data_IF_632333199923
#
_entry.id   IF_632333199923
#
_cell.length_a   1.000
_cell.length_b   1.000
_cell.length_c   1.000
_cell.angle_alpha   90.00
_cell.angle_beta   90.00
_cell.angle_gamma   90.00
#
_symmetry.space_group_name_H-M   'P 1'
#
loop_
_entity.id
_entity.type
_entity.pdbx_description
1 polymer ?
#
# COMPACT_ATOMS: atom_id res chain seq x y z
N UNK A 1 6.79 -16.59 9.07
CA UNK A 1 6.29 -17.68 8.24
C UNK A 1 4.85 -18.22 9.10
N UNK A 2 3.54 -17.69 8.84
CA UNK A 2 2.52 -18.04 9.35
C UNK A 2 2.59 -19.41 9.98
N UNK A 3 2.86 -20.33 10.65
CA UNK A 3 2.86 -21.69 10.79
C UNK A 3 0.81 -22.16 10.91
N UNK A 4 0.43 -21.48 10.86
CA UNK A 4 -1.39 -22.11 10.47
C UNK A 4 -2.01 -21.88 9.26
N UNK A 5 -1.58 -21.57 8.32
CA UNK A 5 -2.42 -22.15 7.24
C UNK A 5 -3.05 -21.04 6.34
N UNK A 6 -2.46 -20.33 6.12
CA UNK A 6 -2.87 -18.91 5.27
C UNK A 6 -1.79 -19.43 3.82
N UNK A 7 -1.81 -19.32 2.81
CA UNK A 7 -0.45 -18.91 2.05
C UNK A 7 -0.29 -17.78 2.24
N UNK A 8 0.94 -17.50 1.85
CA UNK A 8 1.73 -16.33 2.10
C UNK A 8 2.41 -16.56 0.55
N UNK A 9 2.45 -15.05 -0.18
CA UNK A 9 3.13 -15.26 -1.32
C UNK A 9 4.45 -13.73 -1.31
N UNK A 10 4.23 -12.51 -1.97
CA UNK A 10 4.93 -11.73 -2.13
C UNK A 10 5.18 -10.55 -0.35
N UNK A 11 6.28 -10.42 -0.52
CA UNK A 11 6.10 -9.05 0.97
C UNK A 11 6.15 -7.92 0.06
N UNK A 12 5.40 -7.26 1.08
CA UNK A 12 4.52 -5.97 0.60
C UNK A 12 5.40 -4.63 1.54
N UNK A 13 5.77 -3.52 1.45
CA UNK A 13 6.47 -2.59 1.73
C UNK A 13 7.30 -2.66 3.11
N UNK A 14 8.32 -3.36 2.86
CA UNK A 14 9.02 -3.43 4.44
C UNK A 14 10.20 -2.29 4.39
N UNK A 15 9.52 -1.85 5.61
CA UNK A 15 10.04 -0.34 5.72
C UNK A 15 10.45 -0.17 7.38
N UNK A 16 11.20 0.74 7.34
CA UNK A 16 11.68 1.10 8.75
C UNK A 16 11.05 2.44 9.29
N UNK A 17 9.83 2.44 10.05
CA UNK A 17 9.68 3.44 11.04
C UNK A 17 10.55 4.37 12.02
N UNK A 18 10.83 4.93 11.44
CA UNK A 18 11.64 6.53 12.09
C UNK A 18 10.93 6.93 13.10
N UNK A 19 9.30 6.79 13.79
CA UNK A 19 9.21 7.65 14.60
C UNK A 19 9.29 7.01 16.24
N UNK A 20 9.24 5.31 15.87
CA UNK A 20 9.02 4.22 16.66
C UNK A 20 10.25 3.39 16.86
N UNK A 21 10.96 3.13 15.52
CA UNK A 21 12.45 2.34 15.31
C UNK A 21 11.87 1.04 15.27
N UNK A 22 10.75 0.85 14.59
CA UNK A 22 10.44 -0.79 14.27
C UNK A 22 10.25 -0.52 13.22
N UNK A 23 10.90 -2.19 12.28
CA UNK A 23 10.72 -2.55 11.07
C UNK A 23 9.34 -3.16 11.12
N UNK A 24 8.94 -3.10 9.75
CA UNK A 24 7.84 -3.23 9.55
C UNK A 24 7.69 -4.69 8.06
N UNK A 25 7.19 -5.42 8.22
CA UNK A 25 6.82 -6.39 7.15
C UNK A 25 5.20 -6.21 6.58
N UNK A 26 5.26 -6.02 5.49
CA UNK A 26 3.74 -7.22 4.89
C UNK A 26 3.55 -7.51 4.23
N UNK A 27 2.93 -8.52 3.66
CA UNK A 27 3.12 -9.70 3.04
C UNK A 27 1.64 -10.27 2.58
N UNK A 28 1.36 -10.59 1.32
CA UNK A 28 -0.08 -11.17 0.36
C UNK A 28 -0.37 -12.35 1.80
N UNK A 29 -1.22 -12.54 2.33
CA UNK A 29 -1.89 -13.52 3.25
C UNK A 29 -3.41 -14.09 2.45
N UNK A 30 -3.45 -14.70 2.03
CA UNK A 30 -4.60 -15.47 1.06
C UNK A 30 -5.30 -15.62 2.31
N UNK A 31 -5.88 -14.53 2.63
CA UNK A 31 -7.37 -14.16 3.34
C UNK A 31 -7.98 -13.20 3.03
N UNK A 32 -9.49 -13.26 2.97
CA UNK A 32 -10.45 -11.86 2.55
C UNK A 32 -11.23 -11.70 3.56
N UNK A 33 -11.64 -10.67 3.17
CA UNK A 33 -13.37 -9.95 4.05
C UNK A 33 -14.67 -10.36 3.14
N UNK A 34 -15.64 -10.72 3.53
CA UNK A 34 -16.58 -10.90 2.68
C UNK A 34 -17.07 -10.23 1.80
N UNK A 35 -17.75 -11.11 0.29
CA UNK A 35 -17.46 -10.85 -0.82
C UNK A 35 -15.98 -10.91 -1.66
N UNK A 36 -14.93 -10.51 -0.99
CA UNK A 36 -13.81 -10.52 -1.57
C UNK A 36 -13.16 -12.35 -1.67
N UNK A 37 -12.15 -11.89 -2.73
CA UNK A 37 -11.48 -13.50 -2.78
C UNK A 37 -10.03 -13.81 -3.03
N UNK A 38 -9.17 -12.65 -2.60
CA UNK A 38 -8.14 -12.78 -2.91
C UNK A 38 -7.43 -11.64 -1.34
N UNK A 39 -6.32 -11.86 -1.76
CA UNK A 39 -5.36 -11.47 -0.52
C UNK A 39 -5.27 -10.43 0.21
N UNK A 40 -4.79 -9.97 1.55
CA UNK A 40 -5.00 -8.59 2.11
C UNK A 40 -3.37 -8.69 2.51
N UNK A 41 -3.25 -7.47 3.62
CA UNK A 41 -1.25 -7.33 3.72
C UNK A 41 -1.56 -8.23 4.98
N UNK A 42 -0.75 -9.15 5.55
CA UNK A 42 -0.66 -9.43 6.56
C UNK A 42 0.87 -8.85 7.67
N UNK A 43 1.18 -8.86 8.31
CA UNK A 43 2.00 -8.29 9.75
C UNK A 43 2.99 -8.76 9.98
N UNK A 44 4.42 -8.53 9.70
CA UNK A 44 5.28 -9.04 11.13
C UNK A 44 5.83 -7.66 11.28
N UNK A 45 6.43 -7.55 12.51
CA UNK A 45 6.94 -6.31 13.10
C UNK A 45 8.52 -7.03 13.65
N UNK A 46 9.63 -6.07 13.78
CA UNK A 46 10.79 -6.59 14.08
C UNK A 46 11.64 -4.99 15.11
N UNK A 47 12.91 -5.65 15.28
CA UNK A 47 13.70 -4.14 16.13
C UNK A 47 15.04 -4.87 15.59
N UNK A 48 15.40 -5.76 15.10
CA UNK A 48 17.19 -6.20 15.05
C UNK A 48 17.01 -6.93 13.57
N UNK A 49 15.55 -7.10 12.44
CA UNK A 49 15.95 -8.11 11.78
C UNK A 49 16.08 -9.47 11.86
N UNK A 50 15.74 -10.13 12.75
CA UNK A 50 16.09 -11.78 13.39
C UNK A 50 14.92 -11.99 13.86
N UNK A 51 14.38 -11.24 14.74
CA UNK A 51 13.76 -11.51 15.63
C UNK A 51 12.10 -11.05 15.70
N UNK A 52 10.97 -12.01 14.96
CA UNK A 52 9.95 -11.53 14.38
C UNK A 52 8.40 -11.68 14.87
N UNK A 53 7.53 -10.93 15.32
CA UNK A 53 6.54 -10.56 16.03
C UNK A 53 5.70 -11.19 14.71
N UNK A 54 4.70 -11.93 14.36
CA UNK A 54 3.44 -12.07 14.02
C UNK A 54 2.20 -10.95 14.63
N UNK A 55 1.83 -9.84 13.85
CA UNK A 55 0.67 -8.78 14.03
C UNK A 55 -0.58 -9.26 13.83
N UNK A 56 -1.99 -8.85 13.49
CA UNK A 56 -3.11 -8.31 13.11
C UNK A 56 -2.81 -8.24 11.56
N UNK A 57 -3.60 -8.77 11.09
CA UNK A 57 -3.98 -7.92 9.43
C UNK A 57 -3.85 -6.66 9.82
N UNK A 58 -2.83 -5.92 9.02
CA UNK A 58 -2.63 -4.49 8.63
C UNK A 58 -4.26 -3.87 7.66
N UNK A 59 -3.84 -4.27 6.45
CA UNK A 59 -4.85 -3.67 5.08
C UNK A 59 -5.88 -4.77 4.96
N UNK A 60 -7.16 -4.70 5.31
CA UNK A 60 -8.09 -5.64 4.52
C UNK A 60 -8.32 -5.20 3.00
N UNK A 61 -8.76 -6.45 2.09
CA UNK A 61 -9.47 -5.83 1.33
C UNK A 61 -11.36 -5.48 1.84
N UNK A 62 -11.21 -4.68 0.69
CA UNK A 62 -13.30 -4.26 0.93
C UNK A 62 -13.19 -3.46 1.97
N UNK A 63 -12.60 -3.51 2.94
CA UNK A 63 -12.39 -2.95 4.15
C UNK A 63 -11.92 -1.61 4.78
N UNK A 64 -11.79 -0.33 5.82
CA UNK A 64 -10.78 0.18 6.30
C UNK A 64 -11.47 -0.35 8.13
N UNK A 65 -10.58 -0.97 8.39
CA UNK A 65 -10.52 -1.36 9.90
C UNK A 65 -10.20 0.02 10.99
N UNK A 66 -10.29 1.15 10.38
CA UNK A 66 -9.81 1.98 11.23
C UNK A 66 -11.17 2.86 12.19
N UNK A 67 -12.54 2.30 11.56
CA UNK A 67 -13.59 2.44 11.97
C UNK A 67 -14.02 1.22 12.65
N UNK A 68 -15.64 1.46 13.73
CA UNK A 68 -15.92 0.63 14.25
C UNK A 68 -17.86 0.91 14.17
N UNK A 69 -18.20 0.05 13.12
CA UNK A 69 -18.10 -1.01 12.33
C UNK A 69 -17.25 -0.65 11.34
N UNK A 70 -16.15 -1.75 10.66
CA UNK A 70 -15.29 -1.60 9.68
C UNK A 70 -15.95 -0.94 8.37
N UNK A 71 -15.36 0.16 8.06
CA UNK A 71 -16.13 0.78 6.80
C UNK A 71 -15.68 0.29 5.26
N UNK A 72 -16.86 0.00 4.36
CA UNK A 72 -16.42 -0.41 3.41
C UNK A 72 -16.28 0.28 2.51
N UNK A 73 -14.74 -0.34 1.42
CA UNK A 73 -14.10 0.30 0.63
C UNK A 73 -14.52 -0.88 -0.91
N UNK A 74 -15.25 -0.26 -1.67
CA UNK A 74 -15.74 -1.02 -2.67
C UNK A 74 -14.41 -0.87 -4.14
N UNK A 75 -13.64 -0.08 -4.10
CA UNK A 75 -12.70 0.34 -4.95
C UNK A 75 -11.71 -1.33 -5.11
N UNK A 76 -11.37 -1.76 -3.70
CA UNK A 76 -10.72 -3.02 -3.78
C UNK A 76 -11.41 -4.43 -2.81
N UNK A 77 -12.25 -4.64 -3.30
CA UNK A 77 -13.30 -5.31 -2.35
C UNK A 77 -12.82 -6.90 -2.80
N UNK A 78 -12.24 -6.74 -3.88
CA UNK A 78 -11.93 -8.22 -4.48
C UNK A 78 -10.78 -8.93 -3.75
N UNK A 79 -9.64 -8.01 -3.60
CA UNK A 79 -8.31 -8.52 -2.97
C UNK A 79 -7.36 -7.01 -2.99
N UNK A 80 -6.41 -7.20 -2.16
CA UNK A 80 -5.18 -6.20 -2.25
C UNK A 80 -4.12 -7.18 -2.89
N UNK A 81 -3.07 -6.41 -3.91
CA UNK A 81 -1.67 -7.25 -4.24
C UNK A 81 -0.68 -6.44 -3.79
N UNK A 82 0.41 -6.82 -4.27
CA UNK A 82 1.61 -6.54 -4.12
C UNK A 82 2.18 -5.15 -3.70
N UNK A 83 2.60 -4.37 -3.34
CA UNK A 83 2.67 -3.28 -2.96
C UNK A 83 4.05 -2.44 -2.24
N UNK A 84 3.81 -1.20 -1.98
CA UNK A 84 5.07 -0.89 -1.05
C UNK A 84 4.93 0.36 -0.12
N UNK A 85 5.92 0.75 0.54
CA UNK A 85 5.79 1.62 1.76
C UNK A 85 6.58 2.51 0.99
N UNK A 86 6.44 4.29 1.31
CA UNK A 86 7.27 5.05 1.36
C UNK A 86 7.37 6.13 2.89
N UNK A 87 8.62 6.37 3.15
CA UNK A 87 8.54 7.37 4.56
C UNK A 87 8.40 8.54 3.74
N UNK A 88 7.63 9.45 3.94
CA UNK A 88 7.00 10.91 3.81
C UNK A 88 7.22 12.00 4.70
N UNK A 89 7.50 13.25 4.65
CA UNK A 89 7.90 13.96 4.90
C UNK A 89 6.17 14.56 5.65
N UNK A 90 5.85 15.05 6.77
CA UNK A 90 4.66 15.58 7.04
C UNK A 90 3.48 14.58 6.80
N UNK A 91 3.54 13.29 6.92
CA UNK A 91 3.11 11.70 7.00
C UNK A 91 2.94 11.17 8.48
N UNK A 92 3.66 11.78 9.45
CA UNK A 92 4.29 11.42 10.76
C UNK A 92 3.39 12.24 11.66
N UNK A 93 3.58 11.62 13.26
CA UNK A 93 2.53 12.57 14.11
C UNK A 93 3.69 14.13 14.29
N UNK A 94 2.71 15.16 14.36
CA UNK A 94 3.13 16.37 14.56
C UNK A 94 3.35 16.73 12.95
N UNK A 95 3.88 16.56 11.98
CA UNK A 95 4.23 16.95 10.71
C UNK A 95 5.71 15.93 10.34
N UNK A 96 5.95 14.98 11.39
CA UNK A 96 7.31 14.24 11.33
C UNK A 96 7.13 13.45 10.10
N UNK A 97 8.05 12.88 9.59
CA UNK A 97 8.06 11.84 8.74
C UNK A 97 7.56 10.91 9.27
N UNK A 98 6.56 9.80 8.30
CA UNK A 98 5.69 9.13 8.74
C UNK A 98 5.85 8.08 7.40
N UNK A 99 5.29 6.61 7.78
CA UNK A 99 4.87 5.26 6.81
C UNK A 99 3.23 5.94 5.51
N UNK A 100 3.81 5.45 4.74
CA UNK A 100 2.45 5.26 3.79
C UNK A 100 2.75 4.67 2.84
N UNK A 101 1.68 3.67 2.49
CA UNK A 101 1.13 2.25 2.12
C UNK A 101 0.73 2.30 0.67
N UNK A 102 1.07 1.73 -0.29
CA UNK A 102 0.46 2.24 -1.78
C UNK A 102 0.74 1.13 -1.84
N UNK A 103 -0.68 0.36 -2.43
CA UNK A 103 -1.07 -1.14 -3.10
C UNK A 103 -2.36 -0.66 -4.04
N UNK A 104 -1.94 -1.83 -4.81
CA UNK A 104 -3.47 -2.12 -6.14
C UNK A 104 -4.31 -2.44 -5.18
N UNK A 105 -5.51 -1.82 -5.47
CA UNK A 105 -6.53 -2.81 -5.20
C UNK A 105 -6.95 -3.62 -6.35
N UNK A 106 -7.55 -4.54 -6.36
CA UNK A 106 -8.47 -5.07 -7.12
C UNK A 106 -9.91 -4.73 -7.21
N UNK A 107 -10.28 -4.66 -8.20
CA UNK A 107 -11.61 -4.02 -8.22
C UNK A 107 -12.68 -4.85 -9.14
N UNK A 108 -13.82 -5.12 -9.12
CA UNK A 108 -14.82 -5.25 -10.29
C UNK A 108 -15.92 -4.02 -10.60
N UNK A 109 -16.21 -4.39 -12.09
CA UNK A 109 -17.23 -2.96 -12.64
C UNK A 109 -18.66 -3.83 -11.53
N UNK A 110 -18.99 -4.28 -11.06
CA UNK A 110 -20.16 -4.98 -10.00
C UNK A 110 -20.47 -3.61 -8.82
N UNK A 111 -19.06 -3.65 -8.04
CA UNK A 111 -18.78 -3.06 -6.98
C UNK A 111 -18.25 -1.82 -7.25
N UNK A 112 -17.20 -1.43 -8.16
CA UNK A 112 -17.00 0.21 -8.43
C UNK A 112 -16.96 0.38 -10.27
N UNK A 113 -17.87 0.65 -10.29
CA UNK A 113 -18.22 0.70 -12.02
C UNK A 113 -17.19 1.49 -12.86
N UNK A 114 -16.42 2.23 -11.97
CA UNK A 114 -15.28 2.91 -12.96
C UNK A 114 -14.21 1.84 -12.85
N UNK A 115 -14.50 0.78 -12.78
CA UNK A 115 -13.50 -0.30 -12.80
C UNK A 115 -13.10 -1.18 -14.33
N UNK A 116 -12.17 -0.56 -15.07
CA UNK A 116 -12.39 -1.33 -16.36
C UNK A 116 -11.19 -2.09 -16.92
N UNK A 117 -9.56 -1.91 -15.97
CA UNK A 117 -8.67 -3.42 -16.11
C UNK A 117 -8.57 -3.89 -15.38
N UNK A 118 -9.56 -4.01 -14.45
CA UNK A 118 -9.60 -4.75 -12.83
C UNK A 118 -8.24 -4.20 -11.62
N UNK A 119 -7.93 -3.30 -12.01
CA UNK A 119 -7.24 -2.94 -10.69
C UNK A 119 -6.97 -1.18 -11.20
N UNK A 120 -6.36 -0.61 -9.39
CA UNK A 120 -6.36 0.56 -9.49
C UNK A 120 -5.13 0.72 -8.34
N UNK A 121 -4.52 1.80 -7.70
CA UNK A 121 -3.77 2.16 -6.90
C UNK A 121 -4.17 2.84 -5.83
N UNK A 122 -4.13 2.43 -4.41
CA UNK A 122 -4.65 3.02 -3.55
C UNK A 122 -3.66 3.51 -2.58
N UNK A 123 -3.73 3.86 -1.19
CA UNK A 123 -2.60 4.81 -0.36
C UNK A 123 -3.38 4.16 1.02
N UNK A 124 -2.87 3.40 2.08
CA UNK A 124 -3.21 3.76 3.19
C UNK A 124 -2.08 4.19 4.33
N UNK A 125 -2.75 4.58 5.33
CA UNK A 125 -1.71 5.51 6.36
C UNK A 125 -2.18 4.60 7.67
N UNK A 126 -1.28 5.25 8.84
CA UNK A 126 -1.88 4.34 10.14
C UNK A 126 -2.52 4.83 10.53
N UNK A 127 -3.44 4.38 11.45
CA UNK A 127 -4.64 5.17 11.97
C UNK A 127 -4.52 5.96 13.40
N UNK A 128 -3.83 5.32 13.92
CA UNK A 128 -3.01 5.90 15.57
C UNK A 128 -1.86 6.10 15.47
N UNK A 129 -1.25 6.42 14.49
CA UNK A 129 0.25 6.39 14.38
C UNK A 129 1.14 7.46 15.72
N UNK A 130 0.71 8.25 16.25
CA UNK A 130 1.28 8.73 17.51
C UNK A 130 1.19 7.73 18.59
N UNK A 131 0.47 6.78 19.07
CA UNK A 131 0.40 6.00 19.62
C UNK A 131 0.31 4.56 20.24
N UNK A 132 0.21 3.84 18.04
CA UNK A 132 0.66 2.81 18.17
C UNK A 132 1.86 2.01 17.63
N UNK A 133 2.79 1.82 18.05
CA UNK A 133 4.16 1.59 17.82
C UNK A 133 4.32 0.47 16.83
N UNK A 134 3.17 -0.41 16.85
CA UNK A 134 2.98 -1.70 16.07
C UNK A 134 2.37 -1.25 14.55
N UNK A 135 1.94 -0.01 14.38
CA UNK A 135 0.95 -0.10 13.39
C UNK A 135 -0.08 -0.93 12.97
N UNK A 136 -0.56 -1.61 13.87
CA UNK A 136 -1.68 -2.48 14.03
C UNK A 136 -3.29 -2.35 13.21
N UNK A 137 -3.44 -1.26 12.81
CA UNK A 137 -4.51 -0.51 12.40
C UNK A 137 -4.51 0.80 11.14
N UNK A 138 -4.76 0.70 9.99
CA UNK A 138 -4.70 1.12 9.06
C UNK A 138 -6.09 1.99 8.66
N UNK A 139 -6.10 3.29 8.54
CA UNK A 139 -7.21 4.09 7.57
C UNK A 139 -7.16 4.28 6.31
N UNK A 140 -7.75 4.22 5.32
CA UNK A 140 -7.74 3.92 3.87
C UNK A 140 -8.15 5.44 3.71
N UNK A 141 -7.78 6.37 3.29
CA UNK A 141 -8.03 7.77 2.83
C UNK A 141 -9.13 7.85 1.72
N UNK A 142 -10.16 9.21 2.32
CA UNK A 142 -11.42 8.85 1.84
C UNK A 142 -11.04 9.49 -0.01
N UNK A 143 -9.94 9.80 -0.24
CA UNK A 143 -9.61 10.21 -1.40
C UNK A 143 -9.00 9.07 -2.59
N UNK A 144 -8.93 7.88 -1.69
CA UNK A 144 -8.97 6.86 -2.84
C UNK A 144 -9.87 6.62 -3.54
N UNK A 145 -9.51 5.89 -4.78
CA UNK A 145 -7.77 5.39 -5.24
C UNK A 145 -7.12 6.39 -6.02
N UNK A 146 -5.32 6.68 -5.76
CA UNK A 146 -5.11 7.72 -6.98
C UNK A 146 -4.60 7.72 -7.72
N UNK A 147 -4.99 6.38 -8.27
CA UNK A 147 -5.26 6.35 -10.02
C UNK A 147 -5.93 4.89 -10.09
N UNK A 148 -7.17 5.24 -10.85
CA UNK A 148 -7.81 4.45 -11.55
C UNK A 148 -6.98 3.55 -12.41
N UNK A 149 -7.76 2.23 -13.27
CA UNK A 149 -7.52 1.85 -13.96
C UNK A 149 -6.45 1.69 -14.65
N UNK A 150 -5.52 1.16 -13.89
CA UNK A 150 -3.94 0.66 -13.60
C UNK A 150 -3.56 -0.58 -13.61
N UNK A 151 -2.28 -1.06 -13.09
CA UNK A 151 -1.70 -2.55 -13.15
C UNK A 151 -1.14 -2.35 -11.84
N UNK A 152 -0.83 -3.08 -11.14
CA UNK A 152 -0.38 -3.97 -9.92
C UNK A 152 1.29 -3.44 -9.95
N UNK A 153 1.76 -4.12 -8.50
CA UNK A 153 2.95 -4.37 -8.09
C UNK A 153 3.68 -2.75 -8.25
N UNK A 154 3.35 -1.89 -7.55
CA UNK A 154 4.31 -0.38 -7.36
C UNK A 154 5.25 -0.73 -6.70
N UNK A 155 6.32 -0.20 -7.49
CA UNK A 155 7.71 -0.07 -6.79
C UNK A 155 7.96 0.82 -5.73
N UNK A 156 8.13 1.21 -4.64
CA UNK A 156 8.77 2.31 -3.50
C UNK A 156 8.20 3.20 -4.80
N UNK A 157 7.76 4.45 -4.34
CA UNK A 157 8.14 5.54 -4.71
C UNK A 157 9.18 6.58 -4.38
N UNK A 158 9.79 6.77 -5.40
CA UNK A 158 10.90 7.70 -5.36
C UNK A 158 11.16 8.91 -5.75
N UNK A 159 12.16 10.27 -5.15
CA UNK A 159 12.06 11.22 -5.71
C UNK A 159 13.04 11.26 -6.12
N UNK A 160 12.81 12.70 -7.24
CA UNK A 160 14.05 13.03 -8.27
C UNK A 160 14.73 14.33 -7.84
N UNK A 161 16.10 14.14 -8.69
CA UNK A 161 16.47 15.87 -8.41
C UNK A 161 15.65 17.18 -8.12
N UNK A 162 14.75 17.32 -9.06
CA UNK A 162 13.42 18.32 -9.18
C UNK A 162 12.61 18.60 -7.81
N UNK A 163 12.55 16.97 -6.58
CA UNK A 163 11.67 17.05 -5.81
C UNK A 163 10.02 16.18 -6.31
N UNK A 164 10.20 15.78 -7.00
CA UNK A 164 8.69 14.88 -8.02
C UNK A 164 9.23 13.80 -7.64
N UNK A 165 8.03 13.18 -7.12
CA UNK A 165 7.66 11.80 -6.55
C UNK A 165 7.27 10.79 -8.31
N UNK A 166 7.84 9.85 -8.07
CA UNK A 166 7.66 8.81 -9.06
C UNK A 166 7.56 7.34 -8.54
N UNK A 167 7.08 6.38 -9.25
CA UNK A 167 6.45 5.09 -9.34
C UNK A 167 6.03 4.67 -10.52
N UNK A 168 6.50 3.31 -10.74
CA UNK A 168 6.10 2.18 -11.97
C UNK A 168 5.31 1.42 -11.22
N UNK A 169 4.54 0.66 -12.66
CA UNK A 169 3.75 -1.00 -12.24
C UNK A 169 4.27 -1.88 -12.70
N UNK A 170 4.27 -3.12 -12.72
CA UNK A 170 4.61 -4.13 -13.75
C UNK A 170 4.35 -3.87 -14.48
N UNK A 171 3.94 -3.05 -15.64
CA UNK A 171 3.52 -3.36 -16.71
C UNK A 171 4.11 -2.06 -17.93
N UNK A 172 5.02 -1.21 -17.05
CA UNK A 172 6.04 -0.42 -17.36
C UNK A 172 5.02 1.10 -17.23
N UNK A 173 3.63 1.16 -16.49
CA UNK A 173 3.30 2.39 -16.41
C UNK A 173 3.54 3.14 -15.53
N UNK A 174 3.66 4.82 -15.67
CA UNK A 174 4.76 5.88 -14.58
C UNK A 174 4.10 6.92 -14.64
N UNK A 175 3.67 6.75 -12.78
CA UNK A 175 3.29 8.24 -12.58
C UNK A 175 3.96 8.78 -11.26
N UNK A 176 3.62 10.03 -11.05
CA UNK A 176 4.25 11.66 -10.65
C UNK A 176 3.46 11.41 -9.56
N UNK A 177 4.07 12.18 -8.54
CA UNK A 177 3.37 13.57 -7.55
C UNK A 177 4.34 14.45 -7.42
N UNK A 178 4.18 15.67 -7.35
CA UNK A 178 4.83 16.70 -7.80
C UNK A 178 5.56 17.11 -6.03
N UNK A 179 5.17 16.89 -5.37
CA UNK A 179 5.76 17.13 -3.98
C UNK A 179 4.95 15.96 -2.67
N UNK A 180 5.92 16.31 -1.40
CA UNK A 180 5.25 15.17 -0.35
C UNK A 180 3.96 15.76 0.32
N UNK A 181 3.18 16.85 0.13
CA UNK A 181 2.17 17.06 -0.02
C UNK A 181 0.99 16.63 -0.86
N UNK A 182 1.66 16.40 -2.35
CA UNK A 182 1.09 15.82 -3.13
C UNK A 182 0.49 14.36 -3.17
N UNK A 183 1.99 13.83 -2.94
CA UNK A 183 1.85 12.37 -2.75
C UNK A 183 0.81 12.00 -1.04
N UNK A 184 0.98 12.48 -0.12
CA UNK A 184 0.18 12.21 1.10
C UNK A 184 -1.36 12.74 0.75
N UNK A 185 -1.86 13.47 -0.12
CA UNK A 185 -3.73 13.91 -0.84
C UNK A 185 -3.87 13.21 -1.56
N UNK A 186 -2.98 12.20 -1.99
CA UNK A 186 -3.18 11.59 -3.78
C UNK A 186 -2.98 11.90 -4.82
N UNK A 187 -2.68 12.64 -4.82
CA UNK A 187 -2.70 13.90 -5.79
C UNK A 187 -1.42 13.19 -6.86
N UNK A 188 -1.74 12.41 -7.40
CA UNK A 188 -1.28 11.42 -8.25
C UNK A 188 -1.74 11.92 -9.94
N UNK A 189 -0.52 11.74 -11.02
CA UNK A 189 -0.77 11.87 -12.47
C UNK A 189 0.23 10.97 -13.11
N UNK A 190 -0.65 10.82 -14.50
CA UNK A 190 0.04 9.82 -15.45
C UNK A 190 1.46 10.54 -15.89
N UNK A 191 2.12 9.99 -16.52
CA UNK A 191 3.68 10.24 -16.90
C UNK A 191 3.87 9.29 -18.32
N UNK A 192 2.63 8.40 -18.20
CA UNK A 192 2.64 7.42 -19.17
C UNK A 192 3.47 6.38 -18.97
N UNK A 193 4.05 5.57 -20.44
CA UNK A 193 4.90 4.51 -20.02
C UNK A 193 6.56 4.65 -20.14
N UNK A 194 7.35 4.01 -18.96
CA UNK A 194 8.91 3.68 -19.38
C UNK A 194 9.31 3.59 -20.70
N UNK A 195 9.51 3.98 -21.54
CA UNK A 195 11.03 3.59 -22.28
C UNK A 195 11.92 2.55 -21.81
N UNK A 196 11.95 1.53 -22.64
CA UNK A 196 13.17 0.62 -22.71
C UNK A 196 13.04 -0.55 -21.46
N UNK A 197 11.97 -0.24 -20.25
CA UNK A 197 11.91 -1.09 -19.35
C UNK A 197 11.08 -2.37 -19.62
N UNK A 198 11.35 -3.60 -19.29
CA UNK A 198 10.51 -5.11 -19.87
C UNK A 198 9.58 -4.68 -18.26
N UNK A 199 8.26 -5.71 -18.84
CA UNK A 199 7.66 -6.52 -18.43
C UNK A 199 8.21 -6.81 -16.96
N UNK A 200 7.97 -6.49 -15.80
CA UNK A 200 8.33 -6.85 -14.52
C UNK A 200 7.64 -7.50 -13.60
N UNK A 201 7.43 -8.38 -12.87
CA UNK A 201 6.73 -8.66 -11.22
C UNK A 201 7.93 -7.50 -10.25
N UNK A 202 6.99 -7.18 -9.23
CA UNK A 202 7.62 -6.50 -8.45
C UNK A 202 8.52 -5.72 -8.66
N UNK A 203 8.41 -4.75 -9.71
CA UNK A 203 9.84 -4.08 -9.66
C UNK A 203 10.24 -3.54 -8.71
N UNK A 204 12.21 -3.18 -9.04
CA UNK A 204 12.62 -1.66 -7.70
C UNK A 204 13.18 -1.06 -8.34
N UNK A 205 13.70 -0.32 -7.87
CA UNK A 205 14.82 1.06 -8.23
C UNK A 205 15.86 0.87 -7.64
N UNK A 206 16.90 0.68 -7.77
CA UNK A 206 18.54 0.88 -7.13
C UNK A 206 18.81 2.26 -7.35
#
# INVERSE_FOLDING_TARGET
>A
MDQQGCGENDPNGPVFDPVHGVIHHFYQRHLAADQGAGPIYGHFASKDFVHWAQLPVAIWNGLDSSHWPPQRTYYDDVAIYTGSAVVLEGAGPKGARGIVQIYPGLCSEHSWPLCDTGTLLAQAVPASYATDELLTNWTKPSYNPIIENTQRDPTTPWKDASGEWKLRTFDGGFYGAASDADLLKGRWYDLGRGRGLSYSKCPKID
#
